data_IF_579117555919
#
_entry.id   IF_579117555919
#
_cell.length_a   1.000
_cell.length_b   1.000
_cell.length_c   1.000
_cell.angle_alpha   90.00
_cell.angle_beta   90.00
_cell.angle_gamma   90.00
#
_symmetry.space_group_name_H-M   'P 1'
#
loop_
_entity.id
_entity.type
_entity.pdbx_description
1 polymer ?
#
# COMPACT_ATOMS: atom_id res chain seq x y z
N UNK A 1 -16.85 26.91 4.93
CA UNK A 1 -16.20 27.03 3.69
C UNK A 1 -14.55 26.91 3.43
N UNK A 2 -14.13 26.74 4.52
CA UNK A 2 -12.44 26.38 4.25
C UNK A 2 -12.47 25.22 4.97
N UNK A 3 -12.74 24.43 5.99
CA UNK A 3 -12.48 22.82 6.54
C UNK A 3 -13.73 21.81 5.98
N UNK A 4 -15.01 22.42 5.26
CA UNK A 4 -15.40 21.97 4.16
C UNK A 4 -14.70 21.36 2.95
N UNK A 5 -14.21 22.42 2.63
CA UNK A 5 -13.39 22.34 0.92
C UNK A 5 -12.00 20.86 1.43
N UNK A 6 -11.41 21.20 2.81
CA UNK A 6 -10.87 20.42 2.72
C UNK A 6 -10.80 18.88 3.54
N UNK A 7 -11.95 18.90 3.89
CA UNK A 7 -12.96 17.34 4.29
C UNK A 7 -13.30 16.75 2.69
N UNK A 8 -14.20 17.87 1.92
CA UNK A 8 -14.22 17.05 0.67
C UNK A 8 -12.78 16.69 -0.42
N UNK A 9 -11.90 17.03 -0.17
CA UNK A 9 -10.78 17.11 -0.82
C UNK A 9 -9.89 15.37 0.18
N UNK A 10 -10.04 15.35 1.35
CA UNK A 10 -9.78 13.89 1.67
C UNK A 10 -10.33 13.20 1.40
N UNK A 11 -11.72 13.12 0.87
CA UNK A 11 -12.42 12.07 0.41
C UNK A 11 -12.47 11.67 -0.73
N UNK A 12 -12.66 13.06 -1.76
CA UNK A 12 -12.20 13.17 -3.04
C UNK A 12 -10.61 11.82 -3.21
N UNK A 13 -9.81 12.16 -2.67
CA UNK A 13 -8.62 11.49 -2.61
C UNK A 13 -8.33 10.42 -2.07
N UNK A 14 -9.57 10.06 -1.19
CA UNK A 14 -9.67 8.10 -0.59
C UNK A 14 -9.84 7.67 -1.58
N UNK A 15 -11.01 8.52 -2.10
CA UNK A 15 -11.69 7.48 -3.12
C UNK A 15 -11.08 7.18 -4.62
N UNK A 16 -10.30 7.96 -4.80
CA UNK A 16 -8.89 7.56 -6.42
C UNK A 16 -7.99 6.58 -5.75
N UNK A 17 -7.63 7.02 -4.51
CA UNK A 17 -6.14 5.65 -3.95
C UNK A 17 -7.34 4.45 -3.87
N UNK A 18 -8.34 4.09 -3.68
CA UNK A 18 -9.31 3.04 -3.19
C UNK A 18 -9.11 2.58 -4.94
N UNK A 19 -9.58 3.21 -5.92
CA UNK A 19 -9.85 2.85 -7.52
C UNK A 19 -8.33 2.58 -7.41
N UNK A 20 -7.28 3.13 -7.51
CA UNK A 20 -6.03 2.61 -7.83
C UNK A 20 -5.58 1.24 -7.33
N UNK A 21 -5.60 0.79 -5.77
CA UNK A 21 -5.92 -0.53 -5.28
C UNK A 21 -7.09 -1.54 -6.07
N UNK A 22 -8.11 -1.04 -6.29
CA UNK A 22 -8.74 -2.40 -7.44
C UNK A 22 -8.19 -2.30 -8.58
N UNK A 23 -7.35 -0.99 -9.27
CA UNK A 23 -6.98 -1.65 -10.83
C UNK A 23 -5.74 -2.39 -10.34
N UNK A 24 -5.13 -1.93 -9.04
CA UNK A 24 -4.08 -3.11 -8.67
C UNK A 24 -4.30 -4.94 -8.67
N UNK A 25 -5.08 -4.83 -7.81
CA UNK A 25 -5.84 -6.09 -7.36
C UNK A 25 -6.11 -6.99 -9.47
N UNK A 26 -6.72 -6.03 -10.01
CA UNK A 26 -7.54 -6.69 -11.37
C UNK A 26 -5.89 -6.51 -12.16
N UNK A 27 -5.14 -5.75 -11.97
CA UNK A 27 -3.69 -5.81 -12.90
C UNK A 27 -2.78 -7.20 -12.35
N UNK A 28 -2.93 -7.64 -11.39
CA UNK A 28 -2.39 -8.99 -10.25
C UNK A 28 -2.94 -9.90 -10.84
N UNK A 29 -4.40 -10.46 -10.92
CA UNK A 29 -5.18 -11.23 -11.50
C UNK A 29 -4.54 -11.42 -13.12
N UNK A 30 -4.80 -10.45 -13.64
CA UNK A 30 -4.24 -10.16 -15.37
C UNK A 30 -3.17 -11.03 -15.22
N UNK A 31 -2.43 -10.19 -15.01
CA UNK A 31 -0.79 -10.73 -15.25
C UNK A 31 -0.38 -12.31 -14.71
N UNK A 32 -0.66 -12.22 -13.72
CA UNK A 32 -1.02 -13.61 -13.02
C UNK A 32 -1.72 -14.60 -14.05
N UNK A 33 -2.62 -14.61 -14.91
CA UNK A 33 -3.00 -15.15 -15.80
C UNK A 33 -2.32 -14.96 -16.83
N UNK A 34 -1.75 -14.24 -17.18
CA UNK A 34 -0.54 -14.51 -18.26
C UNK A 34 0.85 -14.81 -18.19
N UNK A 35 0.88 -15.42 -17.14
CA UNK A 35 2.67 -15.58 -17.00
C UNK A 35 3.76 -14.54 -16.60
N UNK A 36 3.30 -12.78 -16.72
CA UNK A 36 4.22 -12.26 -17.01
C UNK A 36 3.99 -11.82 -14.94
N UNK A 37 4.80 -11.79 -14.74
CA UNK A 37 5.91 -11.47 -13.30
C UNK A 37 5.31 -12.50 -12.58
N UNK A 38 6.15 -12.23 -11.51
CA UNK A 38 6.78 -13.11 -9.87
C UNK A 38 5.39 -13.12 -8.74
N UNK A 39 5.54 -14.36 -8.53
CA UNK A 39 4.45 -14.33 -6.98
C UNK A 39 5.82 -14.25 -5.68
N UNK A 40 5.46 -13.18 -5.03
CA UNK A 40 6.26 -12.51 -4.01
C UNK A 40 5.16 -13.20 -2.68
N UNK A 41 5.75 -13.90 -1.87
CA UNK A 41 5.55 -14.71 -0.95
C UNK A 41 6.32 -14.38 0.54
N UNK A 42 7.14 -13.30 0.22
CA UNK A 42 8.32 -12.29 1.25
C UNK A 42 7.37 -11.08 1.81
N UNK A 43 7.89 -10.69 2.78
CA UNK A 43 6.98 -9.20 3.55
C UNK A 43 7.16 -8.11 2.34
N UNK A 44 8.64 -8.00 2.33
CA UNK A 44 8.81 -7.23 1.25
C UNK A 44 9.86 -7.32 0.72
N UNK A 45 10.10 -7.21 -0.83
CA UNK A 45 10.84 -7.37 -1.55
C UNK A 45 11.29 -8.46 -1.70
N UNK A 46 10.61 -9.32 -1.48
CA UNK A 46 10.83 -10.99 -1.02
C UNK A 46 11.62 -11.50 0.08
N UNK A 47 11.61 -10.65 1.15
CA UNK A 47 12.40 -11.38 2.03
C UNK A 47 11.77 -12.00 2.89
N UNK A 48 12.46 -13.06 4.17
CA UNK A 48 11.63 -13.96 4.80
C UNK A 48 10.89 -14.71 4.36
N UNK A 49 10.62 -15.36 2.84
CA UNK A 49 9.59 -16.25 2.45
C UNK A 49 8.97 -17.61 2.67
N UNK A 50 9.37 -18.06 3.87
CA UNK A 50 8.60 -18.92 5.02
C UNK A 50 7.89 -18.35 5.82
N UNK A 51 8.11 -16.98 6.66
CA UNK A 51 7.44 -16.26 7.66
C UNK A 51 6.36 -15.33 7.29
N UNK A 52 7.08 -14.57 5.64
CA UNK A 52 7.09 -13.40 4.97
C UNK A 52 5.34 -12.94 5.13
N UNK A 53 4.52 -13.86 4.51
CA UNK A 53 2.83 -13.90 4.78
C UNK A 53 2.85 -13.37 5.85
N UNK A 54 2.90 -14.25 7.29
CA UNK A 54 1.99 -14.08 8.33
C UNK A 54 2.65 -12.84 8.96
N UNK A 55 4.05 -12.79 8.62
CA UNK A 55 4.37 -11.33 9.49
C UNK A 55 3.87 -10.24 8.58
N UNK A 56 3.79 -10.13 7.46
CA UNK A 56 3.48 -9.25 6.20
C UNK A 56 1.72 -8.84 7.03
N UNK A 57 1.03 -9.66 7.10
CA UNK A 57 -0.38 -9.53 8.28
C UNK A 57 -0.49 -9.16 9.64
N UNK A 58 0.52 -9.61 10.02
CA UNK A 58 0.56 -8.84 11.64
C UNK A 58 1.24 -7.91 11.71
N UNK A 59 1.79 -6.99 10.78
CA UNK A 59 2.52 -6.11 10.89
C UNK A 59 1.68 -5.05 9.88
N UNK A 60 0.86 -5.67 8.90
CA UNK A 60 -0.25 -4.48 8.37
C UNK A 60 -1.36 -4.22 9.70
N UNK A 61 -1.69 -5.24 10.00
CA UNK A 61 -2.33 -5.12 11.18
C UNK A 61 -2.43 -3.71 12.27
N UNK A 62 -1.09 -4.37 13.07
CA UNK A 62 -0.20 -3.17 13.98
C UNK A 62 -0.15 -1.80 13.26
N UNK A 63 0.41 -1.56 11.83
CA UNK A 63 -0.48 -0.53 11.11
C UNK A 63 -1.77 0.10 11.25
N UNK A 64 -2.39 -0.69 10.80
CA UNK A 64 -4.04 -0.14 11.15
C UNK A 64 -4.07 0.26 12.31
N UNK A 65 -4.48 -0.41 13.38
CA UNK A 65 -4.33 -0.32 14.83
C UNK A 65 -3.79 1.31 14.67
N UNK A 66 -2.12 1.63 15.00
CA UNK A 66 -1.61 2.57 15.10
C UNK A 66 -2.52 3.96 13.92
N UNK A 67 -2.41 3.57 12.63
CA UNK A 67 -3.34 4.73 11.63
C UNK A 67 -4.81 4.82 12.80
N UNK A 68 -5.51 4.08 12.86
CA UNK A 68 -7.17 4.31 13.54
C UNK A 68 -6.83 5.35 14.93
N UNK A 69 -5.85 5.07 15.25
CA UNK A 69 -5.69 5.50 16.49
C UNK A 69 -4.99 6.91 16.46
N UNK A 70 -3.87 7.07 15.39
CA UNK A 70 -3.85 8.31 15.31
C UNK A 70 -4.65 9.45 14.55
N UNK A 71 -5.57 8.57 13.87
CA UNK A 71 -6.83 9.24 13.04
C UNK A 71 -7.98 10.13 13.97
N UNK A 72 -7.89 9.26 15.22
CA UNK A 72 -8.50 9.73 16.07
C UNK A 72 -8.19 11.21 16.49
N UNK A 73 -6.94 11.44 16.77
CA UNK A 73 -6.19 12.82 17.22
C UNK A 73 -5.51 13.75 16.50
N UNK A 74 -5.47 13.27 14.98
CA UNK A 74 -4.54 14.35 14.27
C UNK A 74 -5.37 14.24 12.79
N UNK A 75 -5.00 15.32 12.17
CA UNK A 75 -5.81 15.91 10.57
C UNK A 75 -5.32 15.07 10.17
N UNK A 76 -5.90 14.72 8.86
CA UNK A 76 -5.84 13.76 7.58
C UNK A 76 -4.61 13.55 7.46
N UNK A 77 -3.49 12.37 6.89
CA UNK A 77 -2.51 12.68 6.38
C UNK A 77 -2.50 11.60 5.08
N UNK A 78 -2.20 12.41 4.20
CA UNK A 78 -2.30 11.56 3.09
C UNK A 78 -1.04 11.13 2.83
N UNK A 79 0.10 10.48 3.41
CA UNK A 79 1.22 9.66 3.45
C UNK A 79 0.87 8.25 3.62
N UNK A 80 -0.33 8.91 5.27
CA UNK A 80 -0.73 7.58 5.94
C UNK A 80 -1.84 6.75 5.33
N UNK A 81 -2.77 7.63 4.31
CA UNK A 81 -3.84 6.68 3.78
C UNK A 81 -3.13 5.95 2.57
N UNK A 82 -1.93 6.35 1.80
CA UNK A 82 -1.47 5.76 0.79
C UNK A 82 -0.59 4.35 1.46
N UNK A 83 -0.26 5.04 2.60
CA UNK A 83 0.34 3.45 3.34
C UNK A 83 -0.88 2.33 3.37
N UNK A 84 -1.75 2.80 4.05
CA UNK A 84 -3.15 2.00 4.43
C UNK A 84 -3.43 1.52 3.27
N UNK A 85 -3.84 2.06 2.49
CA UNK A 85 -4.65 1.39 0.74
C UNK A 85 -3.63 0.69 0.44
N UNK A 86 -2.13 0.84 0.05
CA UNK A 86 -1.68 0.12 -0.29
C UNK A 86 -1.49 -1.01 0.23
N UNK A 87 -1.36 -0.81 1.72
CA UNK A 87 -1.22 -2.36 2.39
C UNK A 87 -2.19 -3.26 2.46
N UNK A 88 -2.98 -2.32 2.12
CA UNK A 88 -4.80 -3.56 2.09
C UNK A 88 -4.71 -3.71 0.60
N UNK A 89 -4.09 -3.11 -0.51
CA UNK A 89 -4.17 -3.89 -1.81
C UNK A 89 -3.04 -5.42 -1.44
N UNK A 90 -2.35 -4.98 -0.97
CA UNK A 90 -1.07 -6.56 -0.62
C UNK A 90 -1.77 -7.61 0.05
N UNK A 91 -2.34 -7.16 1.23
CA UNK A 91 -3.26 -8.02 2.05
C UNK A 91 -3.88 -8.76 1.76
N UNK A 92 -4.96 -7.98 0.47
CA UNK A 92 -6.05 -8.79 -0.01
C UNK A 92 -5.43 -10.02 -0.70
N UNK A 93 -4.40 -9.57 -1.38
CA UNK A 93 -3.62 -10.40 -2.36
C UNK A 93 -3.45 -11.76 -1.65
N UNK A 94 -2.80 -11.02 -0.62
CA UNK A 94 -2.00 -12.58 0.52
C UNK A 94 -3.25 -13.19 1.08
N UNK A 95 -4.59 -13.09 1.41
CA UNK A 95 -5.51 -13.50 2.02
C UNK A 95 -6.27 -14.71 0.58
N UNK A 96 -6.24 -13.81 -0.28
CA UNK A 96 -7.25 -14.73 -1.37
C UNK A 96 -5.43 -15.60 -2.21
N UNK A 97 -4.66 -15.10 -2.42
CA UNK A 97 -3.87 -16.38 -3.37
C UNK A 97 -2.49 -17.04 -2.69
N UNK A 98 -2.19 -16.50 -1.40
CA UNK A 98 -1.18 -16.58 -0.64
C UNK A 98 0.07 -16.30 -1.00
N UNK A 99 -0.28 -14.82 -1.66
CA UNK A 99 1.01 -13.96 -2.00
C UNK A 99 0.61 -12.94 -2.73
N UNK A 100 1.72 -12.14 -2.86
CA UNK A 100 1.03 -10.68 -4.25
C UNK A 100 1.80 -11.18 -5.18
N UNK A 101 1.08 -11.09 -6.65
CA UNK A 101 1.72 -10.97 -7.63
C UNK A 101 2.21 -9.20 -8.19
N UNK A 102 3.52 -9.68 -8.32
CA UNK A 102 4.65 -8.67 -8.69
C UNK A 102 4.64 -8.66 -10.16
N UNK A 103 4.10 -7.44 -11.02
CA UNK A 103 3.98 -7.56 -12.60
C UNK A 103 4.72 -6.34 -13.15
N UNK A 104 5.94 -5.54 -12.69
CA UNK A 104 6.41 -4.48 -13.05
C UNK A 104 8.08 -4.46 -12.97
N UNK A 105 8.65 -4.51 -13.68
CA UNK A 105 10.23 -4.76 -13.86
C UNK A 105 10.59 -3.85 -14.10
N UNK A 106 11.72 -2.86 -13.34
CA UNK A 106 12.63 -1.99 -14.54
C UNK A 106 13.99 -2.23 -13.89
N UNK A 107 14.64 -2.06 -15.51
CA UNK A 107 15.89 -2.72 -15.53
C UNK A 107 17.19 -2.11 -14.06
N UNK A 108 16.79 -0.70 -13.50
CA UNK A 108 17.58 -0.08 -13.00
C UNK A 108 17.28 -0.81 -11.33
N UNK A 109 16.37 -1.73 -11.24
CA UNK A 109 15.95 -1.93 -9.77
C UNK A 109 15.71 -3.84 -9.74
N UNK A 110 16.67 -4.48 -8.61
CA UNK A 110 16.50 -5.66 -9.15
C UNK A 110 15.79 -6.75 -8.63
N UNK A 111 14.56 -5.77 -8.63
CA UNK A 111 13.26 -7.03 -7.69
C UNK A 111 12.00 -6.12 -8.63
N UNK A 112 11.15 -7.11 -8.55
CA UNK A 112 9.51 -6.97 -9.12
C UNK A 112 8.97 -5.89 -8.32
N UNK A 113 7.76 -5.08 -8.66
CA UNK A 113 6.90 -4.59 -7.91
C UNK A 113 5.86 -4.36 -8.52
N UNK A 114 4.38 -4.12 -7.64
CA UNK A 114 3.41 -3.84 -8.06
C UNK A 114 2.78 -2.05 -7.54
N UNK A 115 2.09 -1.72 -8.07
CA UNK A 115 0.94 -0.72 -7.74
C UNK A 115 0.77 -0.57 -5.96
N UNK A 116 0.13 -1.32 -5.48
CA UNK A 116 0.36 -1.43 -4.18
C UNK A 116 1.50 -0.79 -3.44
N UNK A 117 2.57 -1.67 -3.89
CA UNK A 117 3.89 -1.08 -3.33
C UNK A 117 4.45 0.16 -3.43
N UNK A 118 4.28 1.06 -4.93
CA UNK A 118 4.26 2.43 -5.39
C UNK A 118 3.80 2.87 -3.88
N UNK A 119 2.33 2.56 -3.95
CA UNK A 119 1.41 3.50 -2.96
C UNK A 119 2.41 3.65 -1.61
N UNK A 120 2.49 2.26 -1.00
CA UNK A 120 3.77 2.04 0.42
C UNK A 120 5.19 2.92 0.00
N UNK A 121 5.65 2.98 -0.99
CA UNK A 121 6.91 4.03 -0.73
C UNK A 121 6.73 5.13 -0.82
N UNK A 122 5.80 5.79 -1.72
CA UNK A 122 4.96 6.90 -1.70
C UNK A 122 4.42 7.59 -0.49
N UNK A 123 3.83 6.96 0.12
CA UNK A 123 2.81 7.16 1.46
C UNK A 123 4.49 7.25 2.40
N UNK A 124 5.10 6.16 2.69
CA UNK A 124 6.89 6.53 3.50
C UNK A 124 7.15 8.01 3.31
N UNK A 125 7.37 8.33 2.39
CA UNK A 125 7.95 9.58 1.57
C UNK A 125 7.60 10.89 1.72
N UNK A 126 5.76 10.79 1.64
CA UNK A 126 5.11 11.71 1.87
C UNK A 126 4.88 12.10 3.20
N UNK A 127 5.06 10.93 4.07
CA UNK A 127 4.85 11.07 5.36
C UNK A 127 5.81 11.55 6.35
N UNK A 128 7.36 10.81 6.14
CA UNK A 128 8.63 11.27 6.31
C UNK A 128 8.70 13.02 5.96
N UNK A 129 8.48 13.22 4.83
CA UNK A 129 8.78 14.60 4.48
C UNK A 129 7.75 15.72 5.35
N UNK A 130 6.25 14.81 5.37
CA UNK A 130 5.48 15.51 6.20
C UNK A 130 5.85 16.10 7.98
N UNK A 131 6.62 15.28 8.57
CA UNK A 131 7.17 14.98 9.81
C UNK A 131 8.30 16.13 9.77
N UNK A 132 9.18 16.08 8.63
CA UNK A 132 10.02 16.84 8.63
C UNK A 132 10.36 17.99 8.93
N UNK A 133 8.86 18.87 8.11
CA UNK A 133 8.35 20.21 7.94
C UNK A 133 7.78 20.71 8.94
N UNK A 134 7.50 20.06 10.23
CA UNK A 134 6.68 20.45 11.44
C UNK A 134 7.93 20.52 12.38
N UNK A 135 8.99 19.62 12.74
CA UNK A 135 10.49 19.52 13.45
C UNK A 135 10.98 21.13 12.95
#
# INVERSE_FOLDING_TARGET
>A
VKGERCAQLSVLGSQFLTGVVIVDILLQIHFRGSGWGVMNRGVSLGMFPRLGQELAVIVYFIFIILYLNHAKSRKFSFGLTLLALGGLGNLVSRLFWGGVWDYIYLPILPFWFNLSDVMIAGGILAYGWGEMRYT
#
